data_IF_624809093977
#
_entry.id   IF_624809093977
#
_cell.length_a   1.000
_cell.length_b   1.000
_cell.length_c   1.000
_cell.angle_alpha   90.00
_cell.angle_beta   90.00
_cell.angle_gamma   90.00
#
_symmetry.space_group_name_H-M   'P 1'
#
loop_
_entity.id
_entity.type
_entity.pdbx_description
1 polymer ?
#
# COMPACT_ATOMS: atom_id res chain seq x y z
N UNK A 1 35.49 -8.48 -39.72
CA UNK A 1 35.29 -8.64 -38.48
C UNK A 1 35.88 -7.21 -38.03
N UNK A 2 35.16 -6.91 -36.53
CA UNK A 2 35.50 -5.06 -36.36
C UNK A 2 34.19 -4.54 -35.15
N UNK A 3 32.71 -5.10 -36.59
CA UNK A 3 31.64 -4.75 -35.41
C UNK A 3 31.43 -4.70 -33.99
N UNK A 4 31.80 -5.84 -33.09
CA UNK A 4 31.95 -6.22 -31.97
C UNK A 4 33.28 -5.07 -30.94
N UNK A 5 33.64 -4.95 -31.72
CA UNK A 5 35.19 -4.27 -31.08
C UNK A 5 35.03 -2.80 -30.90
N UNK A 6 34.38 -2.47 -32.05
CA UNK A 6 33.96 -0.82 -32.61
C UNK A 6 32.68 -0.28 -31.34
N UNK A 7 31.60 -1.17 -31.20
CA UNK A 7 30.69 -0.89 -30.71
C UNK A 7 30.52 -1.57 -28.73
N UNK A 8 31.85 -2.64 -28.91
CA UNK A 8 31.81 -2.80 -26.96
C UNK A 8 31.81 -1.96 -25.96
N UNK A 9 31.93 -0.78 -26.21
CA UNK A 9 31.90 0.09 -25.17
C UNK A 9 30.62 0.66 -25.57
N UNK A 10 30.02 0.88 -26.18
CA UNK A 10 28.39 1.36 -26.14
C UNK A 10 27.59 0.10 -25.80
N UNK A 11 28.15 -0.91 -26.16
CA UNK A 11 27.22 -2.58 -25.69
C UNK A 11 27.19 -2.52 -24.46
N UNK A 12 28.53 -2.41 -23.44
CA UNK A 12 28.82 -2.76 -22.45
C UNK A 12 27.93 -1.20 -21.27
N UNK A 13 28.15 -0.05 -21.63
CA UNK A 13 27.68 0.67 -21.54
C UNK A 13 26.03 0.29 -21.29
N UNK A 14 24.94 0.27 -22.12
CA UNK A 14 23.71 -0.47 -22.25
C UNK A 14 23.25 -1.13 -21.20
N UNK A 15 24.39 -2.18 -21.47
CA UNK A 15 23.45 -3.53 -20.88
C UNK A 15 24.04 -3.28 -19.24
N UNK A 16 25.57 -2.34 -18.57
CA UNK A 16 24.73 -1.55 -17.79
C UNK A 16 23.69 -0.81 -16.89
N UNK A 17 23.37 0.22 -18.14
CA UNK A 17 22.55 0.92 -17.73
C UNK A 17 20.98 -0.15 -17.61
N UNK A 18 20.83 -0.62 -18.13
CA UNK A 18 19.65 -1.75 -17.90
C UNK A 18 19.83 -2.68 -16.47
N UNK A 19 21.08 -3.25 -16.19
CA UNK A 19 21.19 -3.66 -15.34
C UNK A 19 21.45 -3.35 -13.57
N UNK A 20 21.62 -1.41 -13.62
CA UNK A 20 21.54 -0.29 -13.02
C UNK A 20 19.82 -0.24 -12.80
N UNK A 21 19.32 -0.08 -14.13
CA UNK A 21 17.74 -0.12 -13.64
C UNK A 21 16.76 -0.79 -13.13
N UNK A 22 17.05 -2.19 -13.56
CA UNK A 22 16.56 -3.66 -12.80
C UNK A 22 16.64 -3.73 -11.68
N UNK A 23 17.81 -2.96 -11.09
CA UNK A 23 18.48 -3.39 -9.48
C UNK A 23 18.09 -2.04 -8.66
N UNK A 24 17.82 -0.59 -9.22
CA UNK A 24 16.90 0.26 -8.62
C UNK A 24 15.58 0.73 -8.95
N UNK A 25 14.97 -0.20 -9.43
CA UNK A 25 13.71 0.12 -10.02
C UNK A 25 13.01 -0.92 -9.09
N UNK A 26 11.73 -0.15 -8.31
CA UNK A 26 10.70 -0.91 -7.21
C UNK A 26 10.27 -1.85 -8.74
N UNK A 27 9.57 -2.98 -7.76
CA UNK A 27 8.48 -3.74 -8.79
C UNK A 27 7.38 -2.67 -9.12
N UNK A 28 6.48 -1.48 -8.44
CA UNK A 28 5.97 -1.06 -9.33
C UNK A 28 6.26 -0.48 -10.26
N UNK A 29 7.60 0.44 -10.92
CA UNK A 29 8.02 0.71 -12.37
C UNK A 29 8.24 0.04 -13.08
N UNK A 30 8.00 -1.53 -12.70
CA UNK A 30 8.32 -2.97 -13.85
C UNK A 30 7.51 -3.63 -13.77
N UNK A 31 6.06 -3.40 -13.28
CA UNK A 31 4.62 -4.49 -13.54
C UNK A 31 3.96 -3.32 -13.50
N UNK A 32 3.01 -3.26 -13.94
CA UNK A 32 2.09 -2.52 -13.99
C UNK A 32 1.30 -1.70 -12.85
N UNK A 33 0.92 -0.83 -12.57
CA UNK A 33 0.59 -0.15 -11.33
C UNK A 33 -1.36 -0.53 -10.86
N UNK A 34 -1.50 -1.87 -11.50
CA UNK A 34 -3.06 -2.22 -11.25
C UNK A 34 -2.97 -3.44 -10.85
N UNK A 35 -2.28 -3.85 -10.32
CA UNK A 35 -1.34 -5.84 -9.11
C UNK A 35 -1.11 -5.06 -8.31
N UNK A 36 -2.20 -4.78 -6.77
CA UNK A 36 -1.71 -4.72 -5.47
C UNK A 36 -1.70 -6.80 -5.08
N UNK A 37 -0.58 -6.82 -4.12
CA UNK A 37 -0.57 -7.84 -3.59
C UNK A 37 -0.48 -7.70 -2.27
N UNK A 38 -1.21 -8.19 -1.17
CA UNK A 38 -1.89 -8.42 0.26
C UNK A 38 -0.53 -9.47 0.75
N UNK A 39 0.06 -8.91 1.45
CA UNK A 39 0.78 -9.85 2.35
C UNK A 39 0.80 -9.75 3.56
N UNK A 40 1.46 -11.00 4.44
CA UNK A 40 1.49 -10.98 5.80
C UNK A 40 2.76 -10.81 6.40
N UNK A 41 3.36 -10.29 5.50
CA UNK A 41 4.96 -9.97 5.93
C UNK A 41 5.63 -8.39 5.30
N UNK A 42 6.36 -8.02 6.12
CA UNK A 42 6.25 -6.31 6.06
C UNK A 42 7.57 -6.28 5.37
N UNK A 43 8.74 -6.91 5.37
CA UNK A 43 9.84 -6.22 4.74
C UNK A 43 10.21 -7.62 3.21
N UNK A 44 9.38 -8.65 3.29
CA UNK A 44 9.55 -9.14 2.44
C UNK A 44 8.55 -10.10 1.69
N UNK A 45 8.61 -10.78 0.58
CA UNK A 45 7.54 -11.48 -0.07
C UNK A 45 7.52 -12.84 0.91
N UNK A 46 6.54 -13.32 1.45
CA UNK A 46 5.85 -14.52 2.59
C UNK A 46 6.07 -15.59 1.01
N UNK A 47 5.57 -15.83 -0.17
CA UNK A 47 5.34 -16.40 -1.16
C UNK A 47 4.00 -17.16 -1.33
N UNK A 48 2.84 -16.11 0.12
CA UNK A 48 1.78 -16.81 -0.11
C UNK A 48 0.81 -15.28 -0.48
N UNK A 49 1.27 -14.78 -0.70
CA UNK A 49 0.67 -13.09 -1.19
C UNK A 49 -0.82 -13.46 -2.07
N UNK A 50 -1.71 -12.82 -1.58
CA UNK A 50 -2.73 -12.52 -2.49
C UNK A 50 -3.16 -11.68 -3.35
N UNK A 51 -3.24 -11.74 -4.50
CA UNK A 51 -3.63 -10.92 -5.67
C UNK A 51 -4.80 -10.03 -5.49
N UNK A 52 -4.52 -8.44 -5.43
CA UNK A 52 -6.63 -7.95 -5.34
C UNK A 52 -6.05 -6.73 -6.21
N UNK A 53 -7.25 -6.25 -6.97
CA UNK A 53 -7.52 -5.79 -8.10
C UNK A 53 -7.88 -4.05 -6.88
N UNK A 54 -7.52 -3.55 -6.60
CA UNK A 54 -8.15 -2.08 -5.78
C UNK A 54 -7.96 -0.93 -6.29
N UNK A 55 -9.10 -0.01 -6.75
CA UNK A 55 -8.99 1.02 -7.74
C UNK A 55 -8.63 2.37 -6.10
N UNK A 56 -7.92 2.18 -5.03
CA UNK A 56 -7.09 2.93 -4.54
C UNK A 56 -5.54 2.43 -3.64
N UNK A 57 -4.79 2.71 -3.58
CA UNK A 57 -3.20 2.83 -3.15
C UNK A 57 -3.70 2.74 -1.15
N UNK A 58 -4.06 2.17 -0.64
CA UNK A 58 -4.01 1.82 0.58
C UNK A 58 -3.34 2.50 1.12
N UNK A 59 -2.07 1.21 0.77
CA UNK A 59 -0.43 1.90 0.97
C UNK A 59 0.16 3.31 1.37
N UNK A 60 -0.20 4.03 0.26
CA UNK A 60 0.12 5.24 0.42
C UNK A 60 -0.42 6.16 1.19
N UNK A 61 0.08 7.06 1.94
CA UNK A 61 0.05 8.12 3.03
C UNK A 61 -1.00 9.07 2.88
N UNK A 62 -0.65 9.52 1.36
CA UNK A 62 -1.59 10.43 0.36
C UNK A 62 -2.65 10.06 0.52
N UNK A 63 -2.82 9.14 -0.41
CA UNK A 63 -3.80 8.58 -0.79
C UNK A 63 -4.94 8.33 0.10
N UNK A 64 -4.39 7.75 1.86
CA UNK A 64 -5.36 7.39 2.53
C UNK A 64 -5.87 8.88 2.85
N UNK A 65 -4.99 9.89 3.63
CA UNK A 65 -5.51 11.21 3.86
C UNK A 65 -6.52 12.05 2.72
N UNK A 66 -6.38 11.57 1.76
CA UNK A 66 -7.22 11.89 0.65
C UNK A 66 -8.36 11.13 -0.08
N UNK A 67 -8.97 9.59 1.21
CA UNK A 67 -9.81 9.04 1.35
C UNK A 67 -10.92 10.08 1.19
N UNK A 68 -12.41 9.77 -0.01
CA UNK A 68 -13.47 10.54 0.26
C UNK A 68 -14.19 10.23 1.43
N UNK A 69 -14.66 11.40 1.51
CA UNK A 69 -16.41 11.81 2.36
C UNK A 69 -17.38 11.31 1.97
N UNK A 70 -17.10 11.04 0.34
CA UNK A 70 -18.28 10.71 0.23
C UNK A 70 -18.21 9.61 -0.47
N UNK A 71 -19.00 7.93 -0.69
CA UNK A 71 -18.70 7.24 -1.22
C UNK A 71 -20.07 6.59 -1.83
N UNK A 72 -20.13 6.76 -3.16
CA UNK A 72 -21.80 6.70 -3.61
C UNK A 72 -22.70 7.08 -3.14
N UNK A 73 -23.73 6.97 -2.74
CA UNK A 73 -25.41 7.35 -1.76
C UNK A 73 -24.94 8.19 -0.35
N UNK A 74 -22.99 7.69 -0.05
CA UNK A 74 -23.09 7.95 1.79
C UNK A 74 -22.37 8.91 1.69
N UNK A 75 -22.60 9.39 2.28
CA UNK A 75 -21.94 10.67 3.30
C UNK A 75 -21.41 10.45 4.66
N UNK A 76 -19.82 10.85 4.54
CA UNK A 76 -18.53 10.53 6.03
C UNK A 76 -18.90 11.96 6.83
N UNK A 77 -18.22 11.91 7.76
CA UNK A 77 -17.33 12.36 8.97
C UNK A 77 -16.26 11.81 9.62
N UNK A 78 -15.46 12.79 9.32
CA UNK A 78 -14.28 12.68 10.31
C UNK A 78 -14.45 11.99 11.72
N UNK A 79 -13.89 11.59 12.38
CA UNK A 79 -13.31 11.37 13.96
C UNK A 79 -12.08 11.98 14.76
N UNK A 80 -11.77 12.61 15.39
CA UNK A 80 -10.96 12.81 15.91
C UNK A 80 -9.73 11.72 15.94
N UNK A 81 -8.53 11.55 16.18
CA UNK A 81 -7.91 10.11 15.82
C UNK A 81 -6.11 10.89 16.92
N UNK A 82 -6.07 12.03 16.55
CA UNK A 82 -4.45 12.56 17.14
C UNK A 82 -3.70 11.94 18.40
N UNK A 83 -5.26 11.25 19.66
CA UNK A 83 -4.46 10.83 20.95
C UNK A 83 -4.25 9.18 20.39
N UNK A 84 -5.41 8.45 18.95
CA UNK A 84 -4.92 6.88 19.14
C UNK A 84 -3.97 7.21 18.58
N UNK A 85 -3.64 7.98 17.36
CA UNK A 85 -1.96 7.57 17.07
C UNK A 85 -1.26 7.83 17.62
N UNK A 86 -0.85 9.05 18.76
CA UNK A 86 0.60 8.59 19.91
C UNK A 86 0.56 7.56 20.55
N UNK A 87 -0.60 7.52 21.36
CA UNK A 87 -1.25 6.09 22.18
C UNK A 87 -0.29 4.49 21.20
N UNK A 88 -0.82 4.32 20.08
CA UNK A 88 -0.71 3.39 19.44
C UNK A 88 0.44 3.59 18.26
N UNK A 89 1.50 4.69 18.28
CA UNK A 89 2.55 4.72 17.70
C UNK A 89 2.19 4.64 16.19
N UNK A 90 1.09 5.23 15.51
CA UNK A 90 1.04 4.98 13.98
C UNK A 90 1.36 6.24 13.28
N UNK A 91 1.58 5.96 12.15
CA UNK A 91 2.69 6.88 11.11
C UNK A 91 1.09 8.06 10.77
N UNK A 92 0.12 7.30 10.43
CA UNK A 92 -1.30 7.52 10.05
C UNK A 92 -2.47 6.63 10.66
N UNK A 93 -3.41 7.36 10.94
CA UNK A 93 -4.67 6.98 11.38
C UNK A 93 -6.27 7.85 10.96
N UNK A 94 -6.51 7.08 10.30
CA UNK A 94 -8.31 8.33 10.07
C UNK A 94 -9.20 6.88 10.20
N UNK A 95 -10.25 8.19 10.90
CA UNK A 95 -11.31 7.29 11.32
C UNK A 95 -12.37 7.80 10.75
N UNK A 96 -13.55 7.17 9.91
CA UNK A 96 -14.64 7.93 9.53
C UNK A 96 -15.93 6.89 9.49
N UNK A 97 -17.04 7.95 9.84
CA UNK A 97 -18.58 7.17 10.11
C UNK A 97 -18.88 7.66 8.51
N UNK A 98 -19.99 6.62 8.32
CA UNK A 98 -20.52 6.88 7.11
C UNK A 98 -22.14 6.97 7.27
N UNK A 99 -23.13 7.47 7.09
CA UNK A 99 -24.57 7.27 7.14
C UNK A 99 -24.65 7.30 5.17
N UNK A 100 -25.63 6.32 4.87
CA UNK A 100 -26.42 5.86 3.62
C UNK A 100 -27.90 5.90 3.94
N UNK A 101 -28.55 5.96 2.18
CA UNK A 101 -29.94 6.02 2.19
C UNK A 101 -30.59 4.78 3.77
N UNK A 102 -31.14 5.03 4.54
CA UNK A 102 -31.71 3.59 5.42
C UNK A 102 -30.91 3.34 6.18
N UNK A 103 -30.01 3.47 6.68
CA UNK A 103 -28.57 3.52 7.58
C UNK A 103 -28.54 4.67 8.34
N UNK A 104 -29.09 5.65 9.01
CA UNK A 104 -29.21 6.52 9.86
C UNK A 104 -28.84 6.65 11.72
N UNK A 105 -29.77 5.05 11.80
CA UNK A 105 -29.10 4.47 12.99
C UNK A 105 -28.26 3.50 12.86
N UNK A 106 -27.27 3.26 12.08
CA UNK A 106 -26.37 2.26 11.68
C UNK A 106 -25.29 2.58 11.02
N UNK A 107 -24.08 3.74 11.58
CA UNK A 107 -23.54 4.34 10.92
C UNK A 107 -22.58 3.06 10.22
N UNK A 108 -21.93 3.01 8.96
CA UNK A 108 -20.86 2.43 8.65
C UNK A 108 -19.42 3.08 9.31
N UNK A 109 -18.71 2.41 10.07
CA UNK A 109 -16.93 2.74 10.28
C UNK A 109 -16.17 2.42 9.45
N UNK A 110 -15.66 3.24 9.16
CA UNK A 110 -13.85 3.16 8.53
C UNK A 110 -12.99 3.45 9.02
N UNK A 111 -11.75 2.88 9.86
CA UNK A 111 -10.56 2.74 10.54
C UNK A 111 -9.94 2.08 9.38
N UNK A 112 -8.77 3.04 8.71
CA UNK A 112 -7.64 3.00 8.24
C UNK A 112 -5.96 3.23 9.01
N UNK A 113 -5.46 2.45 9.47
CA UNK A 113 -3.94 2.86 9.78
C UNK A 113 -3.03 2.08 9.40
N UNK A 114 -1.73 2.95 9.34
CA UNK A 114 -0.25 2.81 8.67
C UNK A 114 0.40 2.97 10.30
N UNK A 115 1.70 2.18 10.10
CA UNK A 115 2.59 2.02 11.04
C UNK A 115 3.82 1.40 9.81
N UNK A 116 4.91 1.93 9.72
CA UNK A 116 6.54 1.69 9.02
C UNK A 116 6.71 0.45 10.05
N UNK A 117 6.48 0.68 11.29
CA UNK A 117 7.19 -0.26 12.34
C UNK A 117 5.95 -1.44 12.86
N UNK A 118 6.48 -2.57 13.38
CA UNK A 118 5.60 -3.57 14.25
C UNK A 118 5.43 -2.88 15.92
N UNK A 119 5.74 -1.91 15.76
CA UNK A 119 5.32 -0.85 17.69
C UNK A 119 3.92 -0.57 17.84
N UNK A 120 3.02 -0.84 16.80
CA UNK A 120 1.48 -0.51 16.38
C UNK A 120 0.61 -1.94 16.25
N UNK A 121 1.72 -2.85 15.83
CA UNK A 121 0.57 -3.90 15.33
C UNK A 121 1.60 -5.11 15.56
N UNK A 122 1.17 -6.34 15.99
CA UNK A 122 1.64 -7.37 16.30
C UNK A 122 1.95 -8.27 14.80
N UNK A 123 3.22 -8.84 14.39
CA UNK A 123 3.20 -9.26 13.26
C UNK A 123 2.09 -9.85 12.56
N UNK A 124 2.21 -9.71 11.45
CA UNK A 124 0.98 -9.86 10.63
C UNK A 124 0.59 -11.29 11.01
N UNK A 125 1.63 -12.33 11.23
CA UNK A 125 1.11 -13.99 10.64
C UNK A 125 0.59 -13.81 12.26
N UNK A 126 0.61 -13.05 13.46
CA UNK A 126 -0.57 -13.19 14.62
C UNK A 126 -2.05 -13.04 14.34
N UNK A 127 -2.64 -12.17 12.84
CA UNK A 127 -3.58 -11.56 13.04
C UNK A 127 -4.28 -12.34 11.83
N UNK A 128 -3.56 -13.15 10.97
CA UNK A 128 -4.03 -14.12 9.78
C UNK A 128 -4.57 -15.83 10.29
N UNK A 129 -4.07 -15.88 11.78
CA UNK A 129 -4.72 -17.51 12.21
C UNK A 129 -5.90 -17.79 11.99
N UNK A 130 -6.70 -15.87 12.79
CA UNK A 130 -7.94 -16.00 13.29
C UNK A 130 -8.86 -15.78 12.07
N UNK A 131 -8.93 -15.57 10.60
CA UNK A 131 -9.32 -15.27 9.70
C UNK A 131 -9.89 -16.74 8.55
N UNK A 132 -9.68 -17.78 9.46
CA UNK A 132 -10.47 -19.33 8.80
C UNK A 132 -9.46 -19.71 8.00
#
# INVERSE_FOLDING_TARGET
MNFLRQYSLILGLSILIIVIVLLLSSADLLFSSGVTFIDTELNRSSGQEVYVKTTMDFGSHEHLQTFPMTVGDWRGWPYETAEWEALLKTDLMIMRGYVGPGSYDRPLFFLAMQADTESSFHPPHICYPAAG
#
